data_IF_238975756490
#
_entry.id   IF_238975756490
#
_cell.length_a   1.000
_cell.length_b   1.000
_cell.length_c   1.000
_cell.angle_alpha   90.00
_cell.angle_beta   90.00
_cell.angle_gamma   90.00
#
_symmetry.space_group_name_H-M   'P 1'
#
loop_
_entity.id
_entity.type
_entity.pdbx_description
1 polymer ?
#
# COMPACT_ATOMS: atom_id res chain seq x y z
N UNK A 1 22.17 -8.26 38.02
CA UNK A 1 22.25 -7.56 36.83
C UNK A 1 21.58 -8.22 35.44
N UNK A 2 20.66 -8.16 35.44
CA UNK A 2 19.90 -8.46 33.47
C UNK A 2 20.08 -7.59 32.54
N UNK A 3 21.36 -7.95 31.46
CA UNK A 3 22.16 -7.59 30.05
C UNK A 3 20.58 -8.11 29.46
N UNK A 4 20.07 -7.04 29.17
CA UNK A 4 19.05 -7.60 28.39
C UNK A 4 19.65 -6.67 26.95
N UNK A 5 20.31 -8.37 26.08
CA UNK A 5 20.51 -8.05 25.09
C UNK A 5 19.22 -7.70 24.12
N UNK A 6 19.60 -6.60 23.54
CA UNK A 6 18.33 -5.94 22.41
C UNK A 6 18.73 -7.10 21.46
N UNK A 7 17.97 -7.81 21.26
CA UNK A 7 17.66 -8.79 19.67
C UNK A 7 17.49 -8.02 18.50
N UNK A 8 18.40 -7.89 17.93
CA UNK A 8 18.32 -6.88 16.87
C UNK A 8 17.24 -7.81 15.84
N UNK A 9 16.27 -6.82 15.71
CA UNK A 9 15.04 -7.23 15.40
C UNK A 9 15.50 -8.13 13.55
N UNK A 10 14.81 -9.30 13.82
CA UNK A 10 15.17 -9.94 12.84
C UNK A 10 14.57 -9.17 10.72
N UNK A 11 13.74 -8.94 11.50
CA UNK A 11 13.52 -8.04 9.92
C UNK A 11 14.50 -6.76 9.37
N UNK A 12 14.29 -6.37 8.41
CA UNK A 12 15.29 -5.51 7.30
C UNK A 12 14.59 -5.11 6.39
N UNK A 13 14.34 -3.54 6.27
CA UNK A 13 13.98 -3.08 5.25
C UNK A 13 14.68 -1.80 4.83
N UNK A 14 15.35 -2.23 3.69
CA UNK A 14 16.86 -1.42 3.19
C UNK A 14 16.56 -0.87 1.97
N UNK A 15 16.34 0.60 1.83
CA UNK A 15 16.40 1.01 0.31
C UNK A 15 17.97 0.94 -0.31
N UNK A 16 17.67 0.88 -1.66
CA UNK A 16 18.37 0.72 -3.05
C UNK A 16 18.49 2.21 -3.59
N UNK A 17 19.01 2.96 -3.37
CA UNK A 17 19.47 4.18 -4.40
C UNK A 17 20.22 4.08 -5.23
N UNK A 18 19.75 4.30 -6.89
CA UNK A 18 20.57 3.54 -7.71
C UNK A 18 20.25 4.50 -8.56
N UNK A 19 21.65 4.42 -9.69
CA UNK A 19 21.09 5.35 -11.39
C UNK A 19 21.50 4.36 -12.75
N UNK A 20 20.59 4.63 -13.46
CA UNK A 20 20.01 3.37 -14.36
C UNK A 20 20.49 2.09 -14.29
N UNK A 21 20.29 1.21 -14.73
CA UNK A 21 19.97 -0.12 -14.83
C UNK A 21 21.47 -0.48 -14.23
N UNK A 22 22.61 0.07 -14.67
CA UNK A 22 23.87 -0.99 -14.20
C UNK A 22 23.73 -0.92 -12.55
N UNK A 23 23.33 -0.20 -11.86
CA UNK A 23 23.52 0.23 -10.39
C UNK A 23 22.01 -0.66 -9.95
N UNK A 24 20.75 -0.44 -10.68
CA UNK A 24 19.80 -1.51 -10.15
C UNK A 24 20.14 -2.92 -10.51
N UNK A 25 20.80 -3.23 -11.62
CA UNK A 25 21.07 -4.85 -11.15
C UNK A 25 22.35 -5.27 -10.72
N UNK A 26 23.14 -3.88 -10.01
CA UNK A 26 24.43 -4.44 -9.23
C UNK A 26 23.49 -4.49 -7.38
N UNK A 27 22.37 -3.71 -7.44
CA UNK A 27 21.68 -3.84 -6.23
C UNK A 27 21.04 -5.06 -5.97
N UNK A 28 19.79 -5.36 -7.10
CA UNK A 28 19.34 -6.38 -7.06
C UNK A 28 19.51 -7.65 -7.52
N UNK A 29 20.79 -8.36 -8.07
CA UNK A 29 21.16 -9.81 -8.93
C UNK A 29 21.68 -10.18 -7.49
N UNK A 30 22.77 -9.52 -6.44
CA UNK A 30 23.15 -10.42 -5.34
C UNK A 30 22.46 -10.35 -4.68
N UNK A 31 21.21 -9.93 -4.39
CA UNK A 31 19.92 -10.18 -3.53
C UNK A 31 19.40 -11.20 -3.59
N UNK A 32 18.89 -11.41 -4.84
CA UNK A 32 18.40 -12.54 -5.46
C UNK A 32 19.30 -13.76 -4.81
N UNK A 33 20.26 -13.85 -5.85
CA UNK A 33 21.46 -14.81 -5.95
C UNK A 33 22.13 -15.41 -4.18
N UNK A 34 22.03 -14.24 -3.01
CA UNK A 34 22.81 -15.08 -2.23
C UNK A 34 20.93 -15.57 -1.61
N UNK A 35 20.05 -15.23 -1.76
CA UNK A 35 18.64 -15.77 -1.45
C UNK A 35 18.37 -17.61 -1.98
N UNK A 36 18.73 -17.51 -2.69
CA UNK A 36 18.38 -18.56 -3.82
C UNK A 36 19.29 -19.19 -3.11
N UNK A 37 20.76 -19.47 -3.33
CA UNK A 37 21.83 -19.51 -2.51
C UNK A 37 21.81 -20.34 -1.41
N UNK A 38 21.33 -19.66 -0.20
CA UNK A 38 21.21 -20.09 0.86
C UNK A 38 19.63 -20.44 1.17
N UNK A 39 18.93 -21.06 0.27
CA UNK A 39 17.62 -21.40 0.15
C UNK A 39 16.56 -21.08 1.21
N UNK A 40 16.73 -19.63 0.60
CA UNK A 40 15.33 -18.86 1.09
C UNK A 40 14.71 -18.48 0.11
N UNK A 41 13.59 -17.74 0.45
CA UNK A 41 12.67 -17.62 -0.73
C UNK A 41 12.38 -16.19 -1.25
N UNK A 42 12.08 -15.83 -2.73
CA UNK A 42 12.97 -15.38 -3.58
C UNK A 42 11.77 -14.43 -4.12
N UNK A 43 11.49 -13.54 -3.76
CA UNK A 43 9.91 -12.75 -4.67
C UNK A 43 10.54 -11.35 -5.04
N UNK A 44 10.37 -10.88 -6.25
CA UNK A 44 10.21 -9.79 -7.14
C UNK A 44 8.95 -8.86 -7.19
N UNK A 45 8.58 -7.65 -6.57
CA UNK A 45 7.80 -7.33 -7.12
C UNK A 45 8.17 -5.42 -7.44
N UNK A 46 8.87 -5.15 -8.60
CA UNK A 46 8.86 -3.96 -9.29
C UNK A 46 8.01 -3.19 -10.71
N UNK A 47 8.00 -2.77 -11.31
CA UNK A 47 7.67 -2.14 -12.52
C UNK A 47 8.08 -3.00 -13.51
N UNK A 48 6.90 -3.49 -14.44
CA UNK A 48 7.37 -3.86 -15.43
C UNK A 48 8.66 -4.71 -16.49
N UNK A 49 8.97 -2.64 -16.85
CA UNK A 49 10.16 -2.96 -17.31
C UNK A 49 11.52 -3.35 -16.68
N UNK A 50 11.72 -2.79 -15.04
CA UNK A 50 12.39 -3.66 -14.30
C UNK A 50 12.34 -5.04 -14.31
N UNK A 51 11.56 -5.74 -14.05
CA UNK A 51 10.74 -6.82 -13.95
C UNK A 51 11.81 -7.43 -15.25
N UNK A 52 11.55 -7.44 -16.45
CA UNK A 52 12.11 -7.47 -17.84
C UNK A 52 13.71 -7.54 -17.47
N UNK A 53 14.02 -6.77 -16.98
CA UNK A 53 15.41 -6.54 -16.82
C UNK A 53 16.18 -7.64 -16.20
N UNK A 54 15.53 -7.84 -14.83
CA UNK A 54 15.78 -8.74 -13.47
C UNK A 54 15.78 -10.17 -14.40
N UNK A 55 14.80 -10.43 -14.95
CA UNK A 55 14.33 -11.63 -15.57
C UNK A 55 15.54 -12.44 -16.69
N UNK A 56 15.81 -11.11 -17.22
CA UNK A 56 16.89 -11.24 -18.27
C UNK A 56 18.13 -11.59 -17.98
N UNK A 57 18.43 -10.94 -16.82
CA UNK A 57 20.05 -10.93 -16.51
C UNK A 57 19.91 -12.54 -15.27
N UNK A 58 19.15 -12.86 -14.79
CA UNK A 58 18.56 -14.23 -13.97
C UNK A 58 18.78 -15.25 -15.12
N UNK A 59 18.44 -15.04 -16.41
CA UNK A 59 18.33 -16.58 -17.10
C UNK A 59 17.74 -17.68 -16.49
N UNK A 60 17.71 -18.72 -16.46
CA UNK A 60 17.32 -19.64 -15.77
C UNK A 60 16.74 -19.91 -14.08
N UNK A 61 17.76 -19.32 -13.82
CA UNK A 61 17.30 -18.73 -12.24
C UNK A 61 15.90 -18.15 -12.00
N UNK A 62 15.62 -17.62 -12.40
CA UNK A 62 14.79 -16.79 -12.96
C UNK A 62 13.37 -17.49 -12.60
N UNK A 63 13.26 -18.70 -12.60
CA UNK A 63 12.54 -20.30 -12.62
C UNK A 63 12.11 -20.39 -11.16
N UNK A 64 13.12 -19.67 -10.09
CA UNK A 64 12.77 -19.85 -8.85
C UNK A 64 12.40 -18.60 -7.94
N UNK A 65 12.22 -18.00 -9.16
CA UNK A 65 11.65 -16.64 -8.10
C UNK A 65 10.26 -16.06 -8.18
N UNK A 66 9.68 -15.81 -7.37
CA UNK A 66 8.23 -15.38 -7.54
C UNK A 66 8.17 -13.69 -8.35
N UNK A 67 7.55 -13.62 -10.01
CA UNK A 67 7.77 -12.18 -10.10
C UNK A 67 6.21 -11.55 -10.06
N UNK A 68 5.85 -10.46 -9.99
CA UNK A 68 4.86 -9.63 -9.89
C UNK A 68 5.17 -8.37 -10.70
N UNK A 69 4.18 -7.68 -11.13
CA UNK A 69 4.28 -6.33 -11.87
C UNK A 69 3.55 -5.35 -10.67
N UNK A 70 4.52 -4.48 -10.20
CA UNK A 70 4.14 -3.39 -8.97
C UNK A 70 3.47 -2.58 -9.76
N UNK A 71 3.43 -2.27 -11.19
CA UNK A 71 2.17 -1.55 -11.95
C UNK A 71 1.01 -1.86 -11.94
N UNK A 72 0.41 -3.15 -11.76
CA UNK A 72 -0.15 -3.60 -11.39
C UNK A 72 -0.90 -4.02 -9.93
N UNK A 73 0.02 -5.24 -9.34
CA UNK A 73 -0.29 -5.52 -7.93
C UNK A 73 0.28 -4.04 -6.59
N UNK A 74 1.06 -3.51 -7.38
CA UNK A 74 1.18 -2.10 -6.12
C UNK A 74 0.24 -0.65 -6.66
N UNK A 75 -0.72 -0.98 -7.64
CA UNK A 75 -1.63 -0.11 -8.28
C UNK A 75 -2.23 0.85 -7.06
N UNK A 76 -3.18 -0.05 -6.05
CA UNK A 76 -3.52 0.68 -4.58
C UNK A 76 -2.48 0.43 -3.41
N UNK A 77 -1.68 0.98 -2.93
CA UNK A 77 -0.62 0.83 -1.97
C UNK A 77 -1.24 0.16 -0.73
N UNK A 78 -2.49 0.31 -0.33
CA UNK A 78 -3.33 -0.38 0.25
C UNK A 78 -3.11 -2.08 0.44
N UNK A 79 -2.70 -2.45 -0.81
CA UNK A 79 -2.83 -3.79 -1.05
C UNK A 79 -1.87 -4.97 -0.62
N UNK A 80 -0.54 -4.04 -0.97
CA UNK A 80 0.48 -4.38 -1.06
C UNK A 80 0.83 -5.48 -0.20
N UNK A 81 1.28 -4.86 1.17
CA UNK A 81 1.48 -5.33 2.57
C UNK A 81 0.61 -7.07 2.59
N UNK A 82 -0.92 -7.08 2.52
CA UNK A 82 -1.62 -8.33 2.71
C UNK A 82 -1.58 -8.70 1.50
N UNK A 83 -1.64 -8.73 0.32
CA UNK A 83 -1.89 -8.90 -1.60
C UNK A 83 -0.42 -9.36 -2.01
N UNK A 84 0.43 -9.10 -1.78
CA UNK A 84 2.59 -9.24 -1.99
C UNK A 84 3.02 -9.89 -0.94
N UNK A 85 3.45 -9.05 -0.25
CA UNK A 85 4.28 -8.88 0.34
C UNK A 85 4.07 -10.53 2.10
N UNK A 86 2.65 -10.06 2.32
CA UNK A 86 2.17 -11.26 3.64
C UNK A 86 1.93 -12.21 2.76
N UNK A 87 0.85 -12.07 1.64
CA UNK A 87 0.70 -13.46 0.93
C UNK A 87 1.64 -14.46 0.67
N UNK A 88 3.50 -13.51 0.20
CA UNK A 88 3.91 -14.36 -0.39
C UNK A 88 5.16 -15.48 1.19
N UNK A 89 5.44 -13.79 2.02
CA UNK A 89 5.65 -14.35 2.94
C UNK A 89 5.39 -15.75 4.40
N UNK A 90 3.87 -15.41 4.31
CA UNK A 90 3.25 -16.72 5.14
C UNK A 90 2.91 -17.89 4.68
N UNK A 91 3.60 -18.22 3.39
CA UNK A 91 3.63 -19.52 2.58
C UNK A 91 5.42 -19.52 3.23
N UNK A 92 5.63 -19.64 3.78
CA UNK A 92 6.98 -19.81 4.30
C UNK A 92 7.14 -19.96 5.90
N UNK A 93 7.12 -21.08 6.21
CA UNK A 93 6.60 -20.95 7.82
C UNK A 93 8.24 -20.95 8.79
N UNK A 94 9.14 -21.51 8.15
CA UNK A 94 10.87 -21.46 8.11
C UNK A 94 11.71 -20.87 7.79
N UNK A 95 12.58 -20.63 8.36
CA UNK A 95 13.73 -19.55 7.44
C UNK A 95 13.23 -18.00 7.15
N UNK A 96 14.16 -16.98 6.49
CA UNK A 96 14.04 -15.69 6.19
C UNK A 96 13.66 -16.19 4.67
N UNK A 97 12.58 -15.07 4.33
CA UNK A 97 11.82 -14.51 2.96
C UNK A 97 12.90 -13.12 2.82
N UNK A 98 13.02 -13.71 1.45
CA UNK A 98 13.80 -11.89 0.40
C UNK A 98 12.47 -11.84 -0.10
N UNK A 99 12.34 -10.06 -0.06
CA UNK A 99 10.93 -9.57 -1.28
C UNK A 99 11.89 -8.44 -1.63
N UNK A 100 12.26 -7.96 -3.04
CA UNK A 100 12.38 -7.07 -4.13
C UNK A 100 10.97 -6.19 -4.32
N UNK A 101 10.45 -4.54 -3.69
CA UNK A 101 9.55 -4.09 -3.59
C UNK A 101 9.66 -2.94 -4.17
N UNK A 102 9.17 -2.47 -5.44
CA UNK A 102 9.21 -1.10 -5.59
C UNK A 102 8.21 -0.50 -6.13
N UNK A 103 7.51 0.09 -5.13
CA UNK A 103 5.70 0.51 -5.47
C UNK A 103 6.48 2.38 -5.53
N UNK A 104 7.13 2.67 -5.63
CA UNK A 104 7.25 4.47 -5.69
C UNK A 104 8.07 3.96 -6.94
N UNK A 105 8.16 4.50 -8.27
CA UNK A 105 8.58 4.66 -8.88
C UNK A 105 8.02 6.53 -9.92
N UNK A 106 9.26 5.92 -11.32
CA UNK A 106 9.26 7.14 -11.92
C UNK A 106 7.93 7.40 -12.45
N UNK A 107 6.72 8.52 -12.34
CA UNK A 107 5.10 8.25 -13.04
C UNK A 107 4.27 8.09 -11.74
N UNK A 108 4.36 7.66 -10.38
CA UNK A 108 3.24 8.07 -9.32
C UNK A 108 3.01 9.33 -9.43
N UNK A 109 1.71 9.43 -9.63
CA UNK A 109 0.77 11.01 -9.33
C UNK A 109 0.67 11.49 -8.20
N UNK A 110 0.76 12.67 -7.56
CA UNK A 110 0.56 13.53 -7.07
C UNK A 110 -0.57 12.97 -5.64
N UNK A 111 -1.34 12.39 -6.33
CA UNK A 111 -2.76 11.22 -5.50
C UNK A 111 -2.61 10.27 -5.06
N UNK A 112 -1.52 9.91 -5.93
CA UNK A 112 -0.89 8.12 -5.57
C UNK A 112 -0.08 8.64 -4.33
N UNK A 113 1.00 8.96 -4.53
CA UNK A 113 2.47 9.11 -3.97
C UNK A 113 2.04 9.08 -2.63
N UNK A 114 1.44 9.80 -1.68
CA UNK A 114 0.80 10.33 -0.52
C UNK A 114 0.65 8.35 0.35
N UNK A 115 -0.16 7.73 -0.35
CA UNK A 115 -0.31 6.26 -0.18
C UNK A 115 1.01 5.09 -0.03
N UNK A 116 1.77 6.09 -1.11
CA UNK A 116 2.84 4.84 -1.01
C UNK A 116 3.98 4.75 -0.28
N UNK A 117 4.63 6.14 -0.07
CA UNK A 117 5.28 6.43 1.01
C UNK A 117 4.79 6.21 2.23
N UNK A 118 3.53 6.88 2.72
CA UNK A 118 2.39 5.86 3.84
C UNK A 118 2.90 4.24 4.23
N UNK A 119 2.58 3.38 3.10
CA UNK A 119 2.65 2.43 2.98
C UNK A 119 4.33 1.56 2.99
N UNK A 120 5.24 2.56 2.37
CA UNK A 120 6.43 2.08 2.71
C UNK A 120 6.52 2.13 4.31
N UNK A 121 6.32 3.07 4.77
CA UNK A 121 6.69 3.48 6.21
C UNK A 121 5.66 2.54 7.43
N UNK A 122 4.59 2.11 7.06
CA UNK A 122 3.75 1.00 7.42
C UNK A 122 4.56 -0.42 7.36
N UNK A 123 5.26 -0.94 6.56
CA UNK A 123 6.25 -2.36 6.31
C UNK A 123 6.87 -2.29 7.36
N UNK A 124 7.16 -1.60 8.30
CA UNK A 124 8.37 -1.75 9.33
C UNK A 124 7.78 -2.14 10.47
N UNK A 125 6.33 -1.67 10.44
CA UNK A 125 5.44 -1.93 11.64
C UNK A 125 4.69 -3.40 11.46
N UNK A 126 4.13 -3.58 10.14
CA UNK A 126 3.50 -4.72 9.53
C UNK A 126 4.86 -6.14 9.85
N UNK A 127 6.02 -6.11 9.43
CA UNK A 127 6.94 -7.17 9.67
C UNK A 127 7.94 -6.87 11.06
N UNK A 128 7.87 -6.40 11.79
CA UNK A 128 8.50 -6.01 13.14
C UNK A 128 8.68 -7.55 13.66
N UNK A 129 9.83 -7.84 14.28
CA UNK A 129 9.82 -9.08 14.91
C UNK A 129 9.86 -10.61 13.66
N UNK A 130 9.68 -10.60 12.18
CA UNK A 130 9.61 -11.81 11.25
C UNK A 130 10.95 -11.91 10.48
N UNK A 131 11.70 -12.75 10.20
CA UNK A 131 12.68 -13.01 9.58
C UNK A 131 12.43 -12.57 7.69
N UNK A 132 11.88 -11.92 7.72
CA UNK A 132 11.98 -10.93 6.14
C UNK A 132 12.99 -9.87 6.08
N UNK A 133 13.69 -9.74 4.52
CA UNK A 133 14.06 -8.63 4.55
C UNK A 133 13.31 -7.91 2.59
N UNK A 134 13.07 -7.02 3.15
CA UNK A 134 12.51 -6.45 1.70
C UNK A 134 13.22 -5.31 1.51
N UNK A 135 13.56 -5.36 0.48
CA UNK A 135 14.76 -4.16 -0.35
C UNK A 135 13.64 -3.30 -1.64
N UNK A 136 13.96 -1.92 -1.33
CA UNK A 136 13.12 -1.21 -2.03
C UNK A 136 14.47 -0.25 -2.60
N UNK A 137 13.82 -0.59 -3.93
CA UNK A 137 15.01 0.44 -4.96
C UNK A 137 14.06 2.06 -5.16
N UNK A 138 15.31 3.13 -5.12
CA UNK A 138 14.65 4.08 -5.44
C UNK A 138 15.38 4.89 -6.37
N UNK A 139 14.96 5.28 -7.68
CA UNK A 139 15.63 6.12 -9.01
C UNK A 139 16.27 7.40 -8.58
N UNK A 140 17.27 7.50 -8.11
CA UNK A 140 17.75 8.70 -7.82
C UNK A 140 17.66 10.28 -9.11
N UNK A 141 17.62 9.19 -10.67
CA UNK A 141 17.21 9.88 -11.56
C UNK A 141 16.41 10.99 -11.97
N UNK A 142 15.45 9.83 -11.68
CA UNK A 142 13.94 9.69 -12.18
C UNK A 142 13.35 10.25 -10.76
N UNK A 143 13.48 10.27 -9.74
CA UNK A 143 12.40 10.34 -8.54
C UNK A 143 12.63 11.83 -7.79
N UNK A 144 11.70 12.82 -7.49
CA UNK A 144 12.05 14.16 -6.97
C UNK A 144 12.87 13.72 -5.39
N UNK A 145 13.53 15.01 -5.39
CA UNK A 145 14.59 15.12 -3.82
C UNK A 145 13.62 15.05 -2.76
N UNK A 146 12.60 15.11 -2.95
CA UNK A 146 11.66 15.07 -1.65
C UNK A 146 11.09 13.54 -1.75
N UNK A 147 11.07 12.41 -2.40
CA UNK A 147 10.99 11.40 -2.24
C UNK A 147 12.12 10.38 -1.68
N UNK A 148 13.17 10.79 -2.48
CA UNK A 148 14.74 10.67 -1.48
C UNK A 148 14.79 10.73 -0.01
N UNK A 149 14.32 11.80 0.28
CA UNK A 149 14.34 12.19 1.57
C UNK A 149 13.32 11.36 2.63
N UNK A 150 12.12 11.23 2.09
CA UNK A 150 11.21 10.04 1.93
C UNK A 150 11.50 8.88 2.38
N UNK A 151 12.63 8.16 1.30
CA UNK A 151 13.39 7.07 1.76
C UNK A 151 14.41 6.79 3.05
N UNK A 152 14.78 8.11 3.06
CA UNK A 152 15.61 8.48 4.10
C UNK A 152 15.24 7.86 5.49
N UNK A 153 13.80 8.79 5.80
CA UNK A 153 12.93 8.78 6.64
C UNK A 153 12.10 7.15 7.01
N UNK A 154 12.21 6.47 5.70
CA UNK A 154 11.27 5.15 6.14
C UNK A 154 12.08 4.05 6.12
N UNK A 155 13.50 4.13 5.87
CA UNK A 155 14.05 2.78 5.63
C UNK A 155 15.55 3.35 6.54
N UNK A 156 15.73 2.16 7.50
CA UNK A 156 16.52 2.12 8.53
C UNK A 156 17.92 1.84 7.82
N UNK A 157 17.96 1.04 6.69
CA UNK A 157 19.37 0.77 6.20
C UNK A 157 18.91 1.07 4.67
N UNK A 158 20.40 2.20 4.25
CA UNK A 158 20.40 2.95 2.83
C UNK A 158 21.79 1.71 2.20
N UNK A 159 21.47 1.54 1.10
CA UNK A 159 22.46 1.04 0.23
C UNK A 159 22.67 2.23 -1.16
N UNK A 160 23.79 2.39 -1.69
CA UNK A 160 24.20 2.85 -3.22
C UNK A 160 25.39 2.12 -3.09
N UNK A 161 26.13 2.71 -4.34
CA UNK A 161 27.40 2.56 -4.90
C UNK A 161 28.63 2.30 -4.11
N UNK A 162 28.14 3.21 -2.50
CA UNK A 162 29.41 3.00 -1.64
C UNK A 162 29.49 1.75 -0.85
N UNK A 163 28.28 1.24 -0.72
CA UNK A 163 27.95 0.41 0.62
C UNK A 163 26.63 0.53 1.14
N UNK A 164 26.88 -0.30 2.44
CA UNK A 164 25.67 0.35 3.14
C UNK A 164 25.90 1.02 4.70
N UNK A 165 24.53 1.26 4.89
CA UNK A 165 24.66 2.42 5.54
C UNK A 165 23.46 2.97 6.72
N UNK A 166 23.54 2.49 7.58
CA UNK A 166 22.60 3.36 8.57
C UNK A 166 21.94 5.01 8.06
N UNK A 167 20.36 4.47 8.12
CA UNK A 167 19.69 5.98 7.76
C UNK A 167 20.01 6.82 9.49
N UNK A 168 20.40 8.25 9.85
CA UNK A 168 20.54 9.16 10.36
C UNK A 168 19.09 9.60 10.51
N UNK A 169 18.02 9.58 9.25
CA UNK A 169 16.59 10.33 9.61
C UNK A 169 15.84 9.71 9.46
N UNK A 170 16.34 8.33 10.05
CA UNK A 170 14.89 7.41 10.54
C UNK A 170 14.31 7.39 11.30
N UNK A 171 12.41 7.75 10.66
CA UNK A 171 11.48 8.11 11.64
C UNK A 171 10.15 7.65 10.86
N UNK A 172 10.10 6.57 10.64
CA UNK A 172 8.72 6.34 9.69
C UNK A 172 7.60 6.56 10.55
N UNK A 173 7.27 6.73 11.48
CA UNK A 173 6.21 7.00 12.51
C UNK A 173 5.85 8.62 12.16
N UNK A 174 7.06 9.26 11.92
CA UNK A 174 6.99 10.29 11.67
C UNK A 174 6.22 10.66 10.27
N UNK A 175 6.71 10.30 9.41
CA UNK A 175 6.37 9.84 7.81
C UNK A 175 4.30 9.52 7.86
N UNK A 176 4.06 8.63 9.00
CA UNK A 176 2.54 8.34 8.70
C UNK A 176 1.80 9.04 9.07
N UNK A 177 2.56 10.14 10.58
CA UNK A 177 1.39 11.35 10.60
C UNK A 177 1.70 12.29 10.09
N UNK A 178 2.91 12.79 8.75
CA UNK A 178 3.17 13.63 8.13
C UNK A 178 2.63 13.99 7.12
N UNK A 179 2.06 12.47 6.37
CA UNK A 179 0.95 12.28 5.00
C UNK A 179 -0.52 11.72 5.26
N UNK A 180 -0.75 11.52 6.96
CA UNK A 180 -2.28 11.53 7.39
C UNK A 180 -2.67 13.24 6.88
N UNK A 181 -2.88 13.78 6.13
CA UNK A 181 -2.99 15.16 5.57
C UNK A 181 -4.57 14.93 5.51
N UNK A 182 -5.79 16.31 5.49
CA UNK A 182 -6.55 16.20 5.24
C UNK A 182 -6.84 16.56 3.47
N UNK A 183 -7.77 15.67 2.89
CA UNK A 183 -7.95 15.32 1.87
C UNK A 183 -8.71 16.42 0.77
N UNK A 184 -8.19 17.10 -0.25
CA UNK A 184 -8.54 18.13 -0.86
C UNK A 184 -10.01 17.43 -0.99
N UNK A 185 -10.93 19.29 -1.61
CA UNK A 185 -12.72 19.31 -1.12
C UNK A 185 -12.51 18.56 -2.82
N UNK A 186 -13.60 17.74 -3.10
CA UNK A 186 -14.25 17.26 -4.39
C UNK A 186 -14.30 18.63 -5.40
N UNK A 187 -14.26 18.54 -6.60
CA UNK A 187 -14.68 19.21 -7.95
C UNK A 187 -16.00 19.83 -7.29
N UNK A 188 -16.39 20.76 -8.13
CA UNK A 188 -17.48 21.42 -8.11
C UNK A 188 -18.40 20.50 -9.47
N UNK A 189 -19.99 19.97 -8.44
CA UNK A 189 -20.69 19.17 -9.23
C UNK A 189 -20.98 17.89 -8.55
N UNK A 190 -19.80 17.30 -7.42
CA UNK A 190 -20.34 16.49 -6.79
C UNK A 190 -21.78 16.16 -6.26
N UNK A 191 -21.97 14.92 -6.05
CA UNK A 191 -23.54 14.67 -5.48
C UNK A 191 -23.18 14.11 -3.83
N UNK A 192 -23.96 14.63 -2.96
CA UNK A 192 -23.85 14.04 -1.55
C UNK A 192 -25.03 12.97 -1.11
N UNK A 193 -24.54 12.51 -0.40
CA UNK A 193 -26.28 11.28 0.02
C UNK A 193 -25.63 11.15 1.67
N UNK A 194 -26.35 12.36 2.73
CA UNK A 194 -26.54 11.78 4.12
C UNK A 194 -27.25 10.53 4.61
N UNK A 195 -26.35 9.43 5.22
CA UNK A 195 -26.69 8.42 5.79
C UNK A 195 -26.88 8.42 7.37
N UNK A 196 -27.38 7.46 7.65
CA UNK A 196 -27.82 6.87 9.30
C UNK A 196 -27.97 5.70 9.50
N UNK A 197 -28.39 4.82 10.60
CA UNK A 197 -29.15 3.89 10.92
C UNK A 197 -30.62 3.34 9.73
N UNK A 198 -30.59 2.36 9.65
CA UNK A 198 -31.85 2.19 8.12
C UNK A 198 -31.36 2.79 6.84
N UNK A 199 -30.76 3.29 6.37
CA UNK A 199 -30.48 3.56 5.10
C UNK A 199 -29.14 2.76 4.55
N UNK A 200 -28.47 2.41 4.76
CA UNK A 200 -27.58 1.26 4.08
C UNK A 200 -28.38 0.67 2.67
N UNK A 201 -29.29 0.45 2.48
CA UNK A 201 -29.80 -0.09 1.30
C UNK A 201 -29.96 1.26 0.34
N UNK A 202 -30.49 2.06 0.62
CA UNK A 202 -30.33 3.83 -0.10
C UNK A 202 -28.96 4.08 0.10
N UNK A 203 -28.00 4.21 0.37
CA UNK A 203 -26.78 4.46 0.21
C UNK A 203 -26.11 3.79 -0.99
N UNK A 204 -26.12 2.21 -1.06
CA UNK A 204 -25.78 1.85 -1.86
C UNK A 204 -26.39 2.44 -3.23
N UNK A 205 -27.42 1.76 -3.37
CA UNK A 205 -28.52 2.48 -4.61
C UNK A 205 -27.91 3.76 -5.26
N UNK A 206 -27.94 4.27 -4.36
CA UNK A 206 -27.55 5.80 -4.53
C UNK A 206 -26.00 5.55 -5.82
N UNK A 207 -25.31 5.02 -4.62
CA UNK A 207 -23.62 5.22 -5.54
C UNK A 207 -23.89 4.01 -6.60
N UNK A 208 -24.44 3.08 -6.59
CA UNK A 208 -24.38 2.25 -7.79
C UNK A 208 -24.80 3.12 -9.17
N UNK A 209 -26.39 3.97 -8.98
CA UNK A 209 -27.02 4.69 -9.32
C UNK A 209 -25.94 5.49 -10.41
N UNK A 210 -25.35 5.72 -9.33
CA UNK A 210 -24.22 7.02 -9.75
C UNK A 210 -23.11 7.16 -10.75
N UNK A 211 -22.29 5.51 -10.37
CA UNK A 211 -21.37 5.00 -10.78
C UNK A 211 -21.70 4.59 -12.47
N UNK A 212 -23.05 3.31 -12.18
CA UNK A 212 -23.29 3.03 -13.41
C UNK A 212 -23.56 4.35 -14.68
N UNK A 213 -24.06 5.57 -14.49
CA UNK A 213 -24.22 6.41 -15.75
C UNK A 213 -22.78 7.13 -15.65
N UNK A 214 -21.85 7.09 -15.28
CA UNK A 214 -20.41 7.29 -15.10
C UNK A 214 -19.84 5.95 -16.01
N UNK A 215 -20.49 5.12 -16.13
CA UNK A 215 -19.44 4.20 -17.00
C UNK A 215 -19.15 3.03 -16.46
N UNK A 216 -19.08 3.07 -15.08
CA UNK A 216 -18.79 1.67 -14.42
C UNK A 216 -19.98 0.80 -14.61
N UNK A 217 -18.93 -0.76 -14.93
CA UNK A 217 -20.13 -1.72 -15.08
C UNK A 217 -19.67 -3.33 -15.00
N UNK A 218 -20.25 -3.70 -14.90
CA UNK A 218 -19.50 -5.31 -14.35
C UNK A 218 -19.51 -5.69 -13.08
N UNK A 219 -18.26 -6.47 -13.33
CA UNK A 219 -17.74 -6.62 -11.64
C UNK A 219 -17.36 -5.60 -10.57
N UNK A 220 -16.50 -4.67 -11.80
CA UNK A 220 -16.22 -2.89 -11.55
C UNK A 220 -17.27 -2.25 -10.61
N UNK A 221 -18.85 -2.69 -10.52
CA UNK A 221 -19.81 -1.84 -10.27
C UNK A 221 -19.99 -2.31 -9.11
N UNK A 222 -20.18 -4.01 -8.95
CA UNK A 222 -20.21 -5.01 -7.63
C UNK A 222 -19.33 -4.46 -6.74
N UNK A 223 -17.69 -4.64 -7.21
CA UNK A 223 -16.83 -4.06 -6.17
C UNK A 223 -17.35 -2.49 -5.78
N UNK A 224 -17.62 -1.45 -5.99
CA UNK A 224 -17.67 -0.84 -6.10
C UNK A 224 -19.28 -0.44 -4.71
N UNK A 225 -20.37 -1.13 -4.96
CA UNK A 225 -21.45 -1.55 -4.14
C UNK A 225 -21.13 -2.24 -2.85
N UNK A 226 -20.55 -3.23 -3.05
CA UNK A 226 -19.49 -3.80 -1.66
C UNK A 226 -18.74 -2.67 -0.75
N UNK A 227 -18.01 -2.13 -1.37
CA UNK A 227 -16.86 -1.18 -0.45
C UNK A 227 -17.84 -0.26 0.14
N UNK A 228 -18.94 0.06 -0.67
CA UNK A 228 -19.77 1.36 -0.54
C UNK A 228 -20.27 0.74 1.17
N UNK A 229 -20.97 -0.76 0.78
CA UNK A 229 -21.52 -0.87 2.16
C UNK A 229 -20.73 -1.19 3.28
N UNK A 230 -19.54 -1.68 3.01
CA UNK A 230 -18.67 -1.91 4.26
C UNK A 230 -18.40 -0.65 5.08
N UNK A 231 -17.89 -0.04 3.82
CA UNK A 231 -17.64 2.19 4.49
C UNK A 231 -18.42 2.34 5.51
N UNK A 232 -19.71 2.34 4.81
CA UNK A 232 -20.95 2.99 5.68
C UNK A 232 -20.86 1.88 6.66
N UNK A 233 -20.83 0.94 6.71
CA UNK A 233 -21.56 0.03 7.70
C UNK A 233 -20.49 0.28 9.16
N UNK A 234 -19.45 0.54 8.48
CA UNK A 234 -18.23 0.61 9.44
C UNK A 234 -18.37 2.45 10.21
N UNK A 235 -18.84 3.25 9.38
CA UNK A 235 -19.13 4.85 9.62
C UNK A 235 -20.34 4.58 10.56
N UNK A 236 -21.53 3.62 10.44
CA UNK A 236 -22.64 3.47 11.38
C UNK A 236 -21.98 2.71 12.56
N UNK A 237 -21.16 1.60 12.74
CA UNK A 237 -20.60 1.01 13.80
C UNK A 237 -19.43 1.89 14.80
N UNK A 238 -18.45 2.60 14.02
CA UNK A 238 -17.20 2.99 14.66
C UNK A 238 -17.89 4.60 14.52
N UNK A 239 -18.19 4.85 13.31
CA UNK A 239 -18.39 6.74 13.25
C UNK A 239 -19.06 7.46 14.04
N UNK A 240 -20.14 6.92 14.59
CA UNK A 240 -20.74 8.02 15.66
C UNK A 240 -22.18 7.42 14.88
N UNK A 241 -22.42 6.51 13.99
CA UNK A 241 -24.23 6.11 13.92
C UNK A 241 -24.86 6.94 12.37
N UNK A 242 -23.77 7.49 11.76
CA UNK A 242 -24.11 8.49 10.73
C UNK A 242 -22.42 8.30 9.89
N UNK A 243 -23.01 9.02 8.34
CA UNK A 243 -22.15 9.30 7.63
C UNK A 243 -22.63 10.22 6.42
N UNK A 244 -21.43 10.54 5.73
CA UNK A 244 -21.70 11.64 4.81
C UNK A 244 -20.72 10.98 3.45
N UNK A 245 -21.80 10.45 2.40
CA UNK A 245 -20.73 10.14 1.33
C UNK A 245 -21.16 11.13 0.29
N UNK A 246 -20.22 11.48 -0.72
CA UNK A 246 -19.61 12.41 -2.02
C UNK A 246 -19.08 11.60 -2.66
N UNK A 247 -19.98 11.83 -4.09
CA UNK A 247 -19.76 11.08 -5.29
C UNK A 247 -19.19 12.31 -6.38
N UNK A 248 -18.45 11.98 -6.86
CA UNK A 248 -17.75 12.86 -8.37
C UNK A 248 -17.33 12.09 -9.66
N UNK A 249 -16.93 12.19 -10.51
CA UNK A 249 -16.55 11.88 -11.40
C UNK A 249 -14.68 12.98 -11.88
N UNK A 250 -13.96 12.14 -12.24
CA UNK A 250 -12.72 12.77 -12.38
C UNK A 250 -12.06 12.24 -13.75
N UNK A 251 -11.98 12.78 -15.12
CA UNK A 251 -11.14 12.19 -15.79
C UNK A 251 -12.10 10.99 -16.42
N UNK A 252 -11.06 9.76 -15.83
CA UNK A 252 -11.48 8.32 -16.27
C UNK A 252 -11.99 7.11 -15.35
N UNK A 253 -12.02 8.28 -14.16
CA UNK A 253 -12.69 7.66 -12.81
C UNK A 253 -13.60 8.34 -12.31
N UNK A 254 -14.59 7.01 -11.24
CA UNK A 254 -15.43 7.18 -10.58
C UNK A 254 -14.79 7.24 -9.31
N UNK A 255 -14.99 8.57 -8.12
CA UNK A 255 -14.56 8.55 -7.04
C UNK A 255 -15.28 9.04 -6.02
N UNK A 256 -15.48 8.58 -4.62
CA UNK A 256 -16.34 8.56 -3.17
C UNK A 256 -15.58 9.14 -1.91
N UNK A 257 -15.64 9.71 -1.72
CA UNK A 257 -15.70 10.10 -0.11
C UNK A 257 -16.89 9.35 0.79
N UNK A 258 -16.21 8.53 1.53
CA UNK A 258 -17.03 8.50 2.93
C UNK A 258 -16.36 9.24 4.13
N UNK A 259 -17.45 10.04 5.04
CA UNK A 259 -16.92 10.47 6.03
C UNK A 259 -17.51 10.29 7.42
N UNK A 260 -17.20 10.32 8.19
CA UNK A 260 -18.06 10.11 9.89
C UNK A 260 -17.13 10.77 10.62
N UNK A 261 -17.49 10.77 11.33
CA UNK A 261 -17.01 11.33 13.04
C UNK A 261 -16.58 9.99 14.19
N UNK A 262 -15.50 9.54 13.07
CA UNK A 262 -15.41 8.24 13.92
C UNK A 262 -13.31 8.73 13.99
N UNK A 263 -12.86 7.34 14.87
CA UNK A 263 -11.16 7.48 14.16
C UNK A 263 -10.68 5.99 14.00
N UNK A 264 -10.10 6.27 13.07
CA UNK A 264 -9.03 4.98 13.15
C UNK A 264 -7.82 5.06 13.71
N UNK A 265 -7.63 4.34 14.74
CA UNK A 265 -6.41 4.35 15.73
C UNK A 265 -5.43 3.86 15.46
N UNK A 266 -5.38 2.41 14.72
CA UNK A 266 -4.46 1.22 13.97
C UNK A 266 -4.28 1.50 12.84
N UNK A 267 -2.71 2.12 12.81
CA UNK A 267 -2.44 2.55 11.52
C UNK A 267 -2.32 1.46 10.32
N UNK A 268 -2.56 0.19 10.93
CA UNK A 268 -2.21 -0.76 9.74
C UNK A 268 -4.17 -1.68 9.52
N UNK A 269 -5.25 -0.88 9.93
CA UNK A 269 -6.19 -0.81 9.34
C UNK A 269 -6.47 -1.41 8.39
N UNK A 270 -6.70 -2.58 7.56
CA UNK A 270 -7.24 -3.17 6.18
C UNK A 270 -5.91 -3.29 5.89
N UNK A 271 -4.90 -3.19 6.31
CA UNK A 271 -3.63 -3.79 6.35
C UNK A 271 -2.83 -5.54 6.26
N UNK A 272 -3.46 -5.57 7.54
CA UNK A 272 -3.55 -7.24 7.80
C UNK A 272 -4.44 -7.92 7.04
N UNK A 273 -3.65 -9.44 6.65
CA UNK A 273 -4.41 -10.41 6.49
C UNK A 273 -5.33 -10.38 7.84
N UNK A 274 -6.66 -11.07 7.00
CA UNK A 274 -7.83 -10.95 7.94
C UNK A 274 -7.95 -12.62 7.70
N UNK A 275 -8.14 -13.69 8.73
CA UNK A 275 -8.57 -14.88 8.54
C UNK A 275 -10.56 -14.70 8.07
N UNK A 276 -10.28 -15.52 7.61
CA UNK A 276 -11.98 -15.62 6.81
C UNK A 276 -12.91 -16.16 8.44
N UNK A 277 -12.67 -16.12 9.75
CA UNK A 277 -13.48 -16.55 10.27
C UNK A 277 -13.49 -15.36 11.47
N UNK A 278 -13.10 -14.05 11.38
CA UNK A 278 -13.00 -13.17 12.14
C UNK A 278 -14.31 -11.75 11.68
N UNK A 279 -15.61 -11.79 11.99
CA UNK A 279 -16.46 -10.70 11.72
C UNK A 279 -15.69 -9.53 11.91
N UNK A 280 -16.22 -8.23 11.34
CA UNK A 280 -15.91 -7.30 11.87
C UNK A 280 -14.92 -6.14 11.04
N UNK A 281 -13.92 -6.56 10.27
CA UNK A 281 -12.82 -5.69 10.29
C UNK A 281 -12.07 -6.11 9.49
N UNK A 282 -13.09 -6.17 8.25
CA UNK A 282 -12.80 -6.31 6.69
C UNK A 282 -13.09 -5.32 5.98
N UNK A 283 -13.39 -4.44 6.43
CA UNK A 283 -14.27 -3.34 5.16
C UNK A 283 -13.18 -2.69 4.44
N UNK A 284 -12.19 -1.97 5.25
CA UNK A 284 -11.02 -1.28 4.82
C UNK A 284 -10.35 -2.27 4.58
N UNK A 285 -9.72 -3.57 4.63
CA UNK A 285 -9.37 -4.42 3.46
C UNK A 285 -9.41 -4.85 1.91
N UNK A 286 -10.86 -5.43 2.16
CA UNK A 286 -11.98 -5.44 1.03
C UNK A 286 -11.60 -4.37 0.12
N UNK A 287 -11.74 -2.89 0.55
CA UNK A 287 -11.50 -1.48 0.17
C UNK A 287 -10.61 -1.50 -0.36
N UNK A 288 -9.51 -1.71 0.36
CA UNK A 288 -7.52 -1.80 -0.52
C UNK A 288 -7.61 -2.70 -1.30
N UNK A 289 -8.08 -4.06 -1.34
CA UNK A 289 -8.22 -5.13 -2.09
C UNK A 289 -8.70 -4.70 -3.43
N UNK A 290 -9.81 -4.40 -4.01
CA UNK A 290 -10.80 -4.18 -5.20
C UNK A 290 -10.50 -2.84 -5.60
N UNK A 291 -10.21 -1.71 -4.76
CA UNK A 291 -10.51 -0.42 -5.77
C UNK A 291 -9.30 0.09 -6.00
N UNK A 292 -8.60 0.68 -7.12
CA UNK A 292 -8.05 1.44 -7.99
C UNK A 292 -6.71 2.07 -6.89
N UNK A 293 -7.23 2.56 -6.18
CA UNK A 293 -6.25 3.39 -4.65
C UNK A 293 -7.56 3.94 -3.79
N UNK A 294 -6.87 3.90 -2.61
CA UNK A 294 -7.40 4.69 -1.14
C UNK A 294 -6.57 5.45 -0.86
N UNK A 295 -7.29 6.43 -0.49
CA UNK A 295 -6.88 7.46 0.91
C UNK A 295 -7.22 7.89 1.97
N UNK A 296 -7.03 8.14 2.74
CA UNK A 296 -7.25 7.91 4.39
C UNK A 296 -6.77 9.39 4.88
N UNK A 297 -7.46 9.68 5.31
CA UNK A 297 -7.56 11.04 6.17
C UNK A 297 -7.98 10.32 7.86
N UNK A 298 -7.78 10.50 9.11
CA UNK A 298 -8.20 9.97 10.29
C UNK A 298 -7.81 10.66 11.33
N UNK A 299 -8.31 11.32 12.04
CA UNK A 299 -8.05 12.46 13.41
C UNK A 299 -9.65 11.80 14.21
N UNK A 300 -9.04 12.54 15.71
CA UNK A 300 -10.00 12.16 16.78
C UNK A 300 -11.08 13.09 16.58
N UNK A 301 -12.16 11.97 16.12
CA UNK A 301 -13.98 12.85 15.92
C UNK A 301 -13.79 13.19 14.38
N UNK A 302 -13.43 12.56 13.03
CA UNK A 302 -13.19 13.07 11.89
C UNK A 302 -12.33 12.09 11.36
N UNK A 303 -12.86 10.88 10.35
CA UNK A 303 -12.48 10.03 9.44
C UNK A 303 -12.85 10.25 8.13
N UNK A 304 -12.13 10.32 7.10
CA UNK A 304 -12.43 10.19 5.73
C UNK A 304 -11.53 9.33 5.15
N UNK A 305 -12.73 8.14 4.11
CA UNK A 305 -11.88 7.44 3.10
C UNK A 305 -12.19 7.62 1.95
N UNK A 306 -11.42 8.01 0.95
CA UNK A 306 -11.85 8.60 -0.64
C UNK A 306 -11.26 7.08 -0.87
N UNK A 307 -11.78 6.80 -2.27
CA UNK A 307 -12.09 5.24 -2.95
C UNK A 307 -12.26 6.17 -4.69
N UNK A 308 -11.34 5.67 -5.36
CA UNK A 308 -11.11 5.76 -6.72
C UNK A 308 -11.31 4.55 -7.64
N UNK A 309 -12.08 4.72 -8.37
CA UNK A 309 -12.01 3.29 -9.37
C UNK A 309 -11.84 3.84 -11.22
N UNK A 310 -10.72 3.12 -11.88
CA UNK A 310 -11.13 3.68 -13.15
C UNK A 310 -12.41 2.86 -13.80
N UNK A 311 -12.62 3.71 -14.81
CA UNK A 311 -13.99 3.34 -15.60
C UNK A 311 -13.09 3.22 -17.05
N UNK A 312 -12.88 1.64 -16.87
CA UNK A 312 -12.10 1.03 -18.14
C UNK A 312 -13.55 0.69 -19.42
#
# INVERSE_FOLDING_TARGET
>A
MSTTTTEVDPFVHPALFYRGSRQYLDGTLPFIREGLEAGEPVAVAVPGQNLKLIQTELGEMASEVRFLDMTEAGRNPGRIIPGVLRAFADRHSSGRVRIIGEPIWPGRSATEYPACVQHEALINLAFSGRAVTILCPYDLDGLDPEVIRDAEATHPVLIDGSGSRSSGDYAPDRIVRDYNQPLSDPPPGFVTFAFGNGTLALVRAFAVDYASRTGLAGERLEDLRLIVSELAANSLDYGGGSGVLRLWSEDLRVVFDISDAGHIADPLAGRRPVGPRHPGSRGLLVTNLLSDLVRVHTAHGATTVRVYFNVR
#
